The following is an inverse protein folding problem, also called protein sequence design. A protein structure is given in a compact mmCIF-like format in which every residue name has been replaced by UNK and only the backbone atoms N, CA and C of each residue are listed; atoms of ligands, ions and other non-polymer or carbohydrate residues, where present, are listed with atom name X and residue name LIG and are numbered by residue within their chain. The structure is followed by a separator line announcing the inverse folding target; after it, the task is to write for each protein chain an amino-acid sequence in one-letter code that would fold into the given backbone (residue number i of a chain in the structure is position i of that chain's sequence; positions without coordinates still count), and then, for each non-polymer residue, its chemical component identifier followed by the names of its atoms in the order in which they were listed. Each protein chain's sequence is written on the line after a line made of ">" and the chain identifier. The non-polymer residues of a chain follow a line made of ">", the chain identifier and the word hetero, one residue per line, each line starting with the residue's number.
data_IF_777275414011
#
_entry.id   IF_777275414011
#
_cell.length_a   1.000
_cell.length_b   1.000
_cell.length_c   1.000
_cell.angle_alpha   90.00
_cell.angle_beta   90.00
_cell.angle_gamma   90.00
#
_symmetry.space_group_name_H-M   'P 1'
#
loop_
_entity.id
_entity.type
_entity.pdbx_description
1 polymer ?
#
# COMPACT_ATOMS: atom_id res chain seq x y z
N UNK A 1 -29.44 11.45 1.67
CA UNK A 1 -30.04 12.37 2.56
C UNK A 1 -28.77 13.32 3.20
N UNK A 2 -28.13 12.68 3.58
CA UNK A 2 -26.69 13.47 4.83
C UNK A 2 -25.93 13.99 3.82
N UNK A 3 -25.38 13.55 2.79
CA UNK A 3 -24.80 14.61 1.53
C UNK A 3 -25.45 15.46 1.28
N UNK A 4 -26.74 15.74 0.72
CA UNK A 4 -27.53 16.48 0.48
C UNK A 4 -27.64 17.51 1.40
N UNK A 5 -28.04 17.21 2.71
CA UNK A 5 -28.09 18.24 4.00
C UNK A 5 -26.87 19.16 4.03
N UNK A 6 -25.71 18.12 4.01
CA UNK A 6 -24.58 19.04 4.24
C UNK A 6 -24.30 19.81 3.45
N UNK A 7 -24.20 19.54 1.69
CA UNK A 7 -23.69 20.12 0.73
C UNK A 7 -24.80 21.81 0.83
N UNK A 8 -26.03 21.82 0.87
CA UNK A 8 -26.78 22.35 1.44
C UNK A 8 -26.49 23.60 2.43
N UNK A 9 -26.16 22.63 3.23
CA UNK A 9 -25.29 23.79 4.56
C UNK A 9 -23.93 24.60 4.48
N UNK A 10 -23.44 23.73 3.57
CA UNK A 10 -21.96 24.01 2.98
C UNK A 10 -21.79 25.53 2.14
N UNK A 11 -23.05 24.94 0.80
CA UNK A 11 -23.43 25.87 0.63
C UNK A 11 -23.93 27.12 0.26
N UNK A 12 -24.57 26.91 1.55
CA UNK A 12 -25.73 28.20 1.88
C UNK A 12 -26.02 28.68 0.77
N UNK A 13 -26.06 30.46 0.27
CA UNK A 13 -26.73 30.99 -0.74
C UNK A 13 -25.36 31.17 -1.57
N UNK A 14 -24.35 30.97 -1.67
CA UNK A 14 -23.03 31.54 -2.32
C UNK A 14 -22.40 29.92 -2.73
N UNK A 15 -22.50 29.71 -4.13
CA UNK A 15 -21.65 28.85 -4.70
C UNK A 15 -20.10 29.14 -4.57
N UNK A 16 -20.05 30.10 -4.49
CA UNK A 16 -18.60 30.58 -4.13
C UNK A 16 -17.69 30.11 -2.83
N UNK A 17 -18.36 30.10 -1.86
CA UNK A 17 -18.11 29.70 -0.71
C UNK A 17 -17.80 28.52 -0.62
N UNK A 18 -19.34 27.55 -1.18
CA UNK A 18 -18.92 26.04 -1.33
C UNK A 18 -17.69 25.77 -2.44
N UNK A 19 -17.23 26.26 -3.01
CA UNK A 19 -16.34 25.63 -3.92
C UNK A 19 -14.59 25.95 -2.90
N UNK A 20 -14.95 27.03 -2.21
CA UNK A 20 -13.49 27.42 -1.16
C UNK A 20 -13.49 26.04 -0.25
N UNK A 21 -14.63 25.78 0.16
CA UNK A 21 -14.65 25.22 1.43
C UNK A 21 -14.14 23.37 0.80
N UNK A 22 -15.17 23.12 -0.24
CA UNK A 22 -14.46 21.92 -0.86
C UNK A 22 -12.89 21.66 -1.41
N UNK A 23 -12.44 22.95 -2.01
CA UNK A 23 -11.25 23.08 -2.52
C UNK A 23 -10.30 22.22 -0.93
N UNK A 24 -10.68 23.54 0.37
CA UNK A 24 -9.68 23.18 1.69
C UNK A 24 -9.43 21.44 2.26
N UNK A 25 -11.22 20.96 1.92
CA UNK A 25 -11.74 19.77 2.27
C UNK A 25 -10.72 18.89 1.20
N UNK A 26 -10.68 19.23 -0.12
CA UNK A 26 -10.04 18.11 -0.87
C UNK A 26 -8.32 18.19 -0.87
N UNK A 27 -7.73 19.50 -0.45
CA UNK A 27 -6.33 19.50 -0.30
C UNK A 27 -5.98 18.87 1.06
N UNK A 28 -6.77 18.91 2.26
CA UNK A 28 -6.69 18.44 3.71
C UNK A 28 -6.49 16.74 3.63
N UNK A 29 -7.67 16.40 2.70
CA UNK A 29 -7.99 14.96 2.16
C UNK A 29 -6.67 14.24 1.72
N UNK A 30 -6.09 15.03 0.88
CA UNK A 30 -5.36 14.69 -0.28
C UNK A 30 -3.65 14.55 0.70
N UNK A 31 -3.72 15.39 1.57
CA UNK A 31 -2.32 15.39 2.20
C UNK A 31 -2.52 14.41 3.52
N UNK A 32 -3.68 14.12 4.18
CA UNK A 32 -3.67 13.16 4.70
C UNK A 32 -3.37 11.65 4.37
N UNK A 33 -4.15 11.25 2.50
CA UNK A 33 -4.30 9.99 1.80
C UNK A 33 -2.47 9.94 2.15
N UNK A 34 -1.71 11.15 1.66
CA UNK A 34 -0.29 10.97 1.28
C UNK A 34 0.31 10.18 2.44
N UNK A 35 -0.13 10.87 3.49
CA UNK A 35 0.45 10.29 4.90
C UNK A 35 0.32 9.45 5.22
N UNK A 36 -0.82 9.00 4.75
CA UNK A 36 -1.55 7.35 5.58
C UNK A 36 -0.91 6.14 4.73
N UNK A 37 -0.79 6.53 3.06
CA UNK A 37 0.44 5.47 1.62
C UNK A 37 1.71 6.09 2.65
N UNK A 38 2.48 6.80 2.81
CA UNK A 38 3.97 6.45 3.26
C UNK A 38 4.05 5.13 4.71
N UNK A 39 3.09 4.94 5.16
CA UNK A 39 3.05 4.05 6.16
C UNK A 39 2.68 2.50 5.48
N UNK A 40 1.65 3.16 4.59
CA UNK A 40 1.23 1.47 4.33
C UNK A 40 2.53 1.10 3.14
N UNK A 41 2.71 1.96 2.91
CA UNK A 41 4.72 1.42 1.82
C UNK A 41 5.69 0.88 2.55
N UNK A 42 5.93 1.56 4.00
CA UNK A 42 6.56 1.25 4.60
C UNK A 42 6.22 -0.40 4.62
N UNK A 43 5.39 -0.66 5.38
CA UNK A 43 4.82 -2.34 5.98
C UNK A 43 4.52 -2.97 5.31
N UNK A 44 4.39 -2.43 3.59
CA UNK A 44 4.59 -3.33 2.48
C UNK A 44 6.14 -3.97 2.08
N UNK A 45 6.86 -2.65 2.31
CA UNK A 45 8.10 -3.29 1.75
C UNK A 45 8.98 -4.42 2.76
N UNK A 46 8.18 -3.77 4.12
CA UNK A 46 8.72 -4.50 5.07
C UNK A 46 8.20 -6.02 4.94
N UNK A 47 6.75 -6.51 4.83
CA UNK A 47 6.49 -7.26 4.37
C UNK A 47 7.11 -8.37 3.16
N UNK A 48 7.45 -7.92 2.09
CA UNK A 48 8.16 -8.28 1.23
C UNK A 48 9.97 -8.93 1.52
N UNK A 49 10.37 -8.29 2.15
CA UNK A 49 11.59 -8.02 3.17
C UNK A 49 11.77 -9.31 4.05
N UNK A 50 10.52 -9.13 4.87
CA UNK A 50 10.31 -10.09 5.79
C UNK A 50 10.18 -12.01 5.32
N UNK A 51 9.11 -11.31 3.88
CA UNK A 51 9.33 -12.80 3.66
C UNK A 51 10.22 -13.81 2.90
N UNK A 52 11.50 -12.98 2.23
CA UNK A 52 12.43 -13.35 1.84
C UNK A 52 13.19 -14.66 2.63
N UNK A 53 13.28 -14.52 3.87
CA UNK A 53 13.78 -15.73 4.43
C UNK A 53 13.34 -17.08 4.22
N UNK A 54 11.77 -16.87 4.21
CA UNK A 54 11.08 -17.54 4.63
C UNK A 54 10.99 -18.80 2.69
N UNK A 55 11.36 -17.93 2.08
CA UNK A 55 10.91 -18.70 0.56
C UNK A 55 12.71 -19.40 0.03
N UNK A 56 13.61 -18.64 0.91
CA UNK A 56 15.16 -19.37 0.89
C UNK A 56 14.84 -20.48 1.57
N UNK A 57 14.61 -20.67 2.88
CA UNK A 57 14.00 -21.64 3.57
C UNK A 57 13.68 -22.93 2.96
N UNK A 58 12.10 -22.74 2.14
CA UNK A 58 11.80 -23.61 1.51
C UNK A 58 12.33 -23.98 0.67
N UNK A 59 13.21 -23.14 -0.14
CA UNK A 59 14.18 -23.74 -1.29
C UNK A 59 15.91 -24.88 -1.13
N UNK A 60 16.23 -24.17 0.72
CA UNK A 60 16.99 -25.33 1.19
C UNK A 60 16.14 -26.64 1.68
N UNK A 61 15.26 -26.12 2.24
CA UNK A 61 14.34 -27.64 2.47
C UNK A 61 14.16 -28.75 1.37
N UNK A 62 13.92 -27.99 0.14
CA UNK A 62 13.49 -28.93 -1.19
C UNK A 62 14.99 -29.58 -1.87
N UNK A 63 16.09 -28.78 -1.34
CA UNK A 63 17.35 -29.31 -1.82
C UNK A 63 17.90 -30.18 -0.69
N UNK A 64 17.70 -30.10 0.59
CA UNK A 64 17.95 -31.25 1.09
C UNK A 64 17.15 -32.28 1.19
N UNK A 65 15.77 -32.44 1.03
CA UNK A 65 14.95 -33.38 0.87
C UNK A 65 15.21 -34.10 -0.59
N UNK A 66 16.32 -33.66 -1.65
CA UNK A 66 16.63 -34.12 -2.45
C UNK A 66 15.52 -33.68 -4.18
N UNK A 67 14.42 -32.97 -3.56
CA UNK A 67 13.24 -32.66 -4.54
C UNK A 67 13.85 -31.89 -5.81
N UNK A 68 14.43 -30.66 -5.60
CA UNK A 68 15.82 -30.23 -6.32
C UNK A 68 17.56 -30.24 -6.28
N UNK A 69 18.11 -30.02 -7.42
CA UNK A 69 19.45 -30.11 -7.36
C UNK A 69 19.77 -28.53 -6.79
N UNK A 70 21.51 -28.79 -6.80
CA UNK A 70 21.89 -27.50 -6.43
C UNK A 70 22.16 -26.29 -7.60
N UNK A 71 22.17 -26.56 -8.72
CA UNK A 71 21.69 -25.97 -9.85
C UNK A 71 20.07 -25.31 -9.99
N UNK A 72 19.12 -25.67 -10.08
CA UNK A 72 17.88 -25.77 -9.88
C UNK A 72 17.87 -24.13 -8.37
N UNK A 73 18.35 -25.06 -7.34
CA UNK A 73 18.45 -24.19 -6.06
C UNK A 73 19.21 -22.92 -6.52
N UNK A 74 20.16 -22.49 -6.80
CA UNK A 74 20.91 -21.93 -7.28
C UNK A 74 19.87 -20.50 -7.93
N UNK A 75 19.49 -20.78 -9.00
CA UNK A 75 17.99 -20.37 -10.02
C UNK A 75 17.59 -19.82 -9.21
N UNK A 76 16.78 -20.90 -8.49
CA UNK A 76 15.44 -20.43 -7.50
C UNK A 76 15.71 -19.25 -6.53
N UNK A 77 16.62 -19.00 -6.18
CA UNK A 77 17.55 -18.26 -5.55
C UNK A 77 17.69 -16.68 -6.27
N UNK A 78 17.91 -16.59 -7.09
CA UNK A 78 18.41 -15.77 -8.48
C UNK A 78 16.97 -14.83 -8.21
N UNK A 79 15.62 -15.40 -8.92
CA UNK A 79 14.37 -15.18 -8.32
C UNK A 79 14.04 -13.95 -7.34
N UNK A 80 14.56 -14.37 -6.15
CA UNK A 80 14.49 -13.99 -5.01
C UNK A 80 15.46 -12.65 -4.74
N UNK A 81 16.52 -12.47 -4.95
CA UNK A 81 17.60 -11.70 -5.28
C UNK A 81 16.86 -10.57 -6.15
#
# INVERSE_FOLDING_TARGET
>A
EIIATFGQFVIGDSLAVGFVVFSIVTVVQFIVITKGSERVAEVAARFSLDGMPGKQMSIDADLKAGIIDADAARERRSVLE
#
